data_IF_503162918663
#
_entry.id   IF_503162918663
#
_cell.length_a   1.000
_cell.length_b   1.000
_cell.length_c   1.000
_cell.angle_alpha   90.00
_cell.angle_beta   90.00
_cell.angle_gamma   90.00
#
_symmetry.space_group_name_H-M   'P 1'
#
loop_
_entity.id
_entity.type
_entity.pdbx_description
1 polymer ?
#
# COMPACT_ATOMS: atom_id res chain seq x y z
N UNK A 1 -35.76 4.47 -41.26
CA UNK A 1 -34.58 4.57 -42.12
C UNK A 1 -34.29 5.81 -42.83
N UNK A 2 -35.63 6.83 -43.36
CA UNK A 2 -36.07 8.39 -43.32
C UNK A 2 -35.60 8.87 -42.38
N UNK A 3 -35.81 8.41 -41.08
CA UNK A 3 -35.65 9.60 -39.67
C UNK A 3 -34.06 9.36 -39.45
N UNK A 4 -33.42 8.19 -39.62
CA UNK A 4 -32.33 8.51 -39.09
C UNK A 4 -31.24 9.00 -39.97
N UNK A 5 -31.78 9.64 -41.22
CA UNK A 5 -30.81 10.50 -42.21
C UNK A 5 -31.38 11.78 -42.04
N UNK A 6 -32.33 12.06 -41.64
CA UNK A 6 -32.67 13.57 -40.62
C UNK A 6 -32.08 13.51 -39.48
N UNK A 7 -31.39 13.25 -38.44
CA UNK A 7 -30.77 12.87 -37.43
C UNK A 7 -29.50 13.58 -37.63
N UNK A 8 -28.84 12.25 -38.76
CA UNK A 8 -27.59 12.33 -39.55
C UNK A 8 -27.16 13.96 -39.69
N UNK A 9 -28.51 14.49 -40.51
CA UNK A 9 -28.40 16.01 -41.16
C UNK A 9 -28.23 16.76 -40.00
N UNK A 10 -29.34 16.89 -38.80
CA UNK A 10 -29.31 17.82 -38.11
C UNK A 10 -28.29 17.99 -37.37
N UNK A 11 -27.75 16.98 -36.67
CA UNK A 11 -26.54 16.75 -36.09
C UNK A 11 -24.71 16.63 -36.29
N UNK A 12 -25.12 16.15 -37.48
CA UNK A 12 -23.79 15.64 -38.61
C UNK A 12 -23.02 14.62 -37.85
N UNK A 13 -23.88 13.96 -37.02
CA UNK A 13 -23.43 12.12 -36.35
C UNK A 13 -24.10 11.33 -37.47
N UNK A 14 -22.72 10.42 -37.97
CA UNK A 14 -23.37 9.41 -38.69
C UNK A 14 -24.28 8.55 -38.28
N UNK A 15 -24.90 8.15 -39.38
CA UNK A 15 -26.77 6.90 -38.87
C UNK A 15 -25.95 5.82 -38.09
N UNK A 16 -24.56 5.38 -38.42
CA UNK A 16 -24.22 4.08 -37.65
C UNK A 16 -23.87 3.99 -36.06
N UNK A 17 -24.01 5.36 -35.58
CA UNK A 17 -23.80 5.83 -34.37
C UNK A 17 -25.28 5.56 -33.82
N UNK A 18 -26.30 5.98 -34.16
CA UNK A 18 -27.43 5.73 -34.13
C UNK A 18 -28.00 4.36 -33.69
N UNK A 19 -27.58 3.58 -34.32
CA UNK A 19 -27.68 1.98 -34.86
C UNK A 19 -27.22 1.61 -33.61
N UNK A 20 -26.18 1.72 -33.44
CA UNK A 20 -25.17 1.21 -32.28
C UNK A 20 -25.57 1.60 -30.68
N UNK A 21 -26.51 2.77 -30.72
CA UNK A 21 -26.75 3.81 -29.34
C UNK A 21 -28.20 2.76 -29.48
N UNK A 22 -28.85 2.70 -30.20
CA UNK A 22 -30.21 1.82 -29.96
C UNK A 22 -30.11 0.39 -29.35
N UNK A 23 -28.79 -0.11 -29.64
CA UNK A 23 -29.19 -1.52 -28.68
C UNK A 23 -28.40 -1.00 -27.67
N UNK A 24 -29.49 -1.03 -26.44
CA UNK A 24 -30.05 -0.84 -25.20
C UNK A 24 -28.82 -2.39 -24.66
N UNK A 25 -28.09 -1.36 -23.85
CA UNK A 25 -26.87 -1.64 -23.09
C UNK A 25 -27.68 -3.44 -22.33
N UNK A 26 -26.93 -4.49 -22.82
CA UNK A 26 -27.48 -5.30 -22.15
C UNK A 26 -25.86 -5.54 -21.19
N UNK A 27 -27.02 -5.33 -19.79
CA UNK A 27 -26.35 -5.63 -18.66
C UNK A 27 -26.22 -7.51 -18.39
N UNK A 28 -25.43 -7.97 -19.45
CA UNK A 28 -25.12 -9.19 -18.81
C UNK A 28 -23.52 -9.34 -19.94
N UNK A 29 -22.87 -8.42 -20.14
CA UNK A 29 -21.63 -8.90 -20.55
C UNK A 29 -20.24 -9.87 -19.29
N UNK A 30 -21.47 -11.00 -19.18
CA UNK A 30 -20.31 -11.97 -18.40
C UNK A 30 -19.06 -12.58 -19.18
N UNK A 31 -17.82 -13.05 -17.96
CA UNK A 31 -16.70 -13.19 -18.30
C UNK A 31 -16.94 -13.93 -19.35
N UNK A 32 -17.42 -14.43 -19.98
CA UNK A 32 -17.66 -15.34 -21.33
C UNK A 32 -17.60 -14.84 -22.44
N UNK A 33 -16.77 -13.46 -23.34
CA UNK A 33 -16.91 -12.92 -24.34
C UNK A 33 -15.37 -12.75 -24.85
N UNK A 34 -15.31 -12.33 -25.75
CA UNK A 34 -14.01 -12.56 -26.38
C UNK A 34 -13.47 -11.01 -25.68
N UNK A 35 -14.27 -9.73 -25.36
CA UNK A 35 -13.80 -8.90 -24.39
C UNK A 35 -13.41 -9.53 -23.28
N UNK A 36 -14.12 -10.52 -22.60
CA UNK A 36 -13.56 -11.01 -20.94
C UNK A 36 -12.07 -11.89 -21.23
N UNK A 37 -11.63 -12.39 -22.05
CA UNK A 37 -10.20 -12.86 -21.99
C UNK A 37 -9.37 -11.79 -22.31
N UNK A 38 -9.87 -10.78 -23.04
CA UNK A 38 -8.70 -9.49 -23.01
C UNK A 38 -8.92 -8.38 -21.52
N UNK A 39 -10.10 -8.52 -21.07
CA UNK A 39 -10.29 -8.20 -19.61
C UNK A 39 -9.53 -8.99 -18.81
N UNK A 40 -9.47 -10.34 -18.74
CA UNK A 40 -8.64 -11.27 -18.11
C UNK A 40 -7.40 -10.82 -18.16
N UNK A 41 -6.69 -11.13 -19.38
CA UNK A 41 -5.40 -10.78 -19.62
C UNK A 41 -4.80 -9.40 -19.28
N UNK A 42 -5.57 -8.75 -19.22
CA UNK A 42 -5.78 -7.14 -18.46
C UNK A 42 -4.92 -7.25 -17.07
N UNK A 43 -6.06 -7.93 -16.34
CA UNK A 43 -6.52 -8.00 -15.10
C UNK A 43 -5.38 -9.09 -14.44
N UNK A 44 -4.65 -9.80 -15.07
CA UNK A 44 -3.93 -11.04 -15.23
C UNK A 44 -2.59 -9.92 -14.94
N UNK A 45 -2.00 -9.37 -16.31
CA UNK A 45 -0.97 -8.04 -16.15
C UNK A 45 -0.81 -7.00 -14.87
N UNK A 46 -2.31 -6.72 -14.78
CA UNK A 46 -2.41 -5.61 -13.54
C UNK A 46 -1.93 -6.59 -11.80
N UNK A 47 -2.43 -7.59 -12.30
CA UNK A 47 -2.28 -8.31 -10.94
C UNK A 47 -0.61 -8.68 -10.45
N UNK A 48 0.13 -9.24 -11.78
CA UNK A 48 1.51 -9.64 -12.09
C UNK A 48 2.02 -7.79 -11.99
N UNK A 49 2.09 -7.31 -12.48
CA UNK A 49 2.23 -5.33 -11.75
C UNK A 49 2.24 -5.67 -10.28
N UNK A 50 1.06 -5.74 -9.62
CA UNK A 50 0.87 -5.60 -8.64
C UNK A 50 1.75 -6.46 -7.47
N UNK A 51 1.72 -7.80 -7.87
CA UNK A 51 2.75 -8.88 -7.27
C UNK A 51 4.22 -8.37 -7.41
N UNK A 52 5.01 -8.38 -8.34
CA UNK A 52 5.57 -7.48 -8.83
C UNK A 52 6.42 -6.19 -7.53
N UNK A 53 5.45 -5.38 -7.48
CA UNK A 53 5.31 -4.04 -6.49
C UNK A 53 4.98 -4.43 -5.31
N UNK A 54 4.43 -5.66 -4.67
CA UNK A 54 4.38 -6.29 -3.47
C UNK A 54 6.25 -6.69 -3.01
N UNK A 55 6.24 -7.60 -3.84
CA UNK A 55 7.83 -8.04 -4.04
C UNK A 55 8.63 -7.16 -3.59
N UNK A 56 9.14 -6.40 -4.47
CA UNK A 56 10.13 -5.36 -4.24
C UNK A 56 9.60 -4.07 -2.68
N UNK A 57 8.48 -4.50 -1.70
CA UNK A 57 8.70 -3.46 -1.04
C UNK A 57 9.01 -4.44 0.40
N UNK A 58 8.88 -5.31 0.35
CA UNK A 58 9.58 -6.50 1.60
C UNK A 58 11.07 -6.21 1.49
N UNK A 59 11.68 -5.71 0.51
CA UNK A 59 13.59 -5.11 1.10
C UNK A 59 13.65 -3.69 0.82
N UNK A 60 12.89 -2.64 0.94
CA UNK A 60 12.82 -1.61 1.25
C UNK A 60 13.01 -0.98 2.82
N UNK A 61 12.13 -1.95 3.29
CA UNK A 61 11.78 -1.82 4.79
C UNK A 61 13.08 -2.50 5.64
N UNK A 62 14.35 -2.97 4.97
CA UNK A 62 15.14 -3.74 6.08
C UNK A 62 16.04 -3.43 6.01
N UNK A 63 16.48 -2.01 5.74
CA UNK A 63 17.64 -0.93 6.61
C UNK A 63 17.55 -1.31 8.01
N UNK A 64 18.33 -2.15 8.77
CA UNK A 64 18.43 -1.87 10.56
C UNK A 64 18.64 -0.49 11.38
N UNK A 65 17.99 0.07 11.66
CA UNK A 65 17.87 1.10 12.19
C UNK A 65 19.04 1.32 13.66
N UNK A 66 19.59 1.97 13.44
CA UNK A 66 20.48 1.94 14.79
C UNK A 66 19.97 2.40 15.63
N UNK A 67 18.90 1.98 16.74
CA UNK A 67 18.54 2.41 17.90
C UNK A 67 19.68 2.48 18.86
N UNK A 68 20.41 3.50 19.58
CA UNK A 68 21.12 3.21 20.59
C UNK A 68 20.77 3.57 21.46
N UNK A 69 21.13 3.48 22.99
CA UNK A 69 20.88 3.94 24.31
C UNK A 69 22.06 4.29 24.80
N UNK A 70 22.14 5.58 25.27
CA UNK A 70 22.82 6.29 26.11
C UNK A 70 22.79 5.42 27.92
N UNK A 71 24.11 4.69 27.88
CA UNK A 71 24.08 3.95 29.60
C UNK A 71 24.13 5.14 30.86
N UNK A 72 24.59 6.58 30.40
CA UNK A 72 24.65 7.09 31.55
C UNK A 72 23.14 8.25 31.39
N UNK A 73 22.56 8.48 30.67
CA UNK A 73 21.30 8.74 30.39
C UNK A 73 20.09 8.23 31.53
N UNK A 74 20.35 6.88 30.75
CA UNK A 74 19.61 5.98 31.10
C UNK A 74 19.01 5.55 32.60
N UNK A 75 17.81 6.23 32.86
CA UNK A 75 17.46 5.72 34.28
C UNK A 75 16.74 4.48 34.69
N UNK A 76 16.49 3.40 33.74
CA UNK A 76 16.00 1.93 34.20
C UNK A 76 14.46 1.90 34.07
N UNK A 77 13.75 2.81 33.86
CA UNK A 77 12.32 2.97 33.86
C UNK A 77 11.62 2.19 33.06
N UNK A 78 12.39 1.75 32.04
CA UNK A 78 11.41 0.70 30.94
C UNK A 78 10.54 1.23 30.50
N UNK A 79 10.01 2.45 30.62
CA UNK A 79 9.00 2.83 29.14
C UNK A 79 9.33 2.99 28.07
N UNK A 80 10.68 2.30 27.63
CA UNK A 80 10.37 1.91 26.25
C UNK A 80 10.38 1.04 25.81
N UNK A 81 10.61 -0.14 26.84
CA UNK A 81 10.41 -1.58 26.64
C UNK A 81 8.67 -1.56 26.93
N UNK A 82 8.17 -1.12 27.51
CA UNK A 82 6.74 -1.25 28.03
C UNK A 82 5.72 -0.81 26.73
N UNK A 83 5.96 0.33 25.67
CA UNK A 83 5.86 1.27 24.73
C UNK A 83 6.44 0.99 23.83
N UNK A 84 7.21 0.01 23.32
CA UNK A 84 7.83 -0.48 21.80
C UNK A 84 6.85 -1.47 21.39
N UNK A 85 5.76 -1.47 20.53
CA UNK A 85 4.44 -2.54 20.14
C UNK A 85 5.55 -3.54 19.26
N UNK A 86 6.87 -3.39 18.84
CA UNK A 86 7.68 -4.27 18.40
C UNK A 86 8.78 -5.40 18.95
N UNK A 87 8.39 -4.72 20.43
CA UNK A 87 9.39 -5.26 21.14
C UNK A 87 10.97 -4.88 20.99
N UNK A 88 11.11 -3.94 20.59
CA UNK A 88 12.56 -3.98 20.32
C UNK A 88 13.79 -3.80 21.38
N UNK A 89 13.18 -3.48 22.34
CA UNK A 89 13.91 -3.28 23.73
C UNK A 89 13.60 -4.17 24.64
N UNK A 90 14.98 -5.09 25.36
CA UNK A 90 14.83 -5.92 26.54
C UNK A 90 15.86 -5.71 27.62
N UNK A 91 15.05 -5.39 28.55
CA UNK A 91 15.91 -4.77 30.41
C UNK A 91 17.14 -6.40 30.31
N UNK A 92 18.31 -5.15 30.63
CA UNK A 92 19.02 -6.19 31.43
C UNK A 92 19.72 -5.72 32.42
N UNK A 93 20.56 -6.23 33.09
CA UNK A 93 20.57 -6.08 34.69
C UNK A 93 21.04 -4.69 34.90
N UNK A 94 22.08 -4.34 34.15
CA UNK A 94 22.73 -2.87 34.06
C UNK A 94 22.39 -2.07 33.07
N UNK A 95 21.44 -2.23 32.51
CA UNK A 95 20.54 -1.33 31.14
C UNK A 95 19.74 -2.08 30.14
N UNK A 96 18.72 -1.33 29.71
CA UNK A 96 18.03 -1.00 28.49
C UNK A 96 18.88 -1.51 27.23
N UNK A 97 18.70 -2.46 26.46
CA UNK A 97 19.70 -2.52 25.46
C UNK A 97 18.31 -2.94 23.96
N UNK A 98 18.70 -2.17 22.74
CA UNK A 98 18.02 -2.70 21.68
C UNK A 98 18.46 -4.04 21.14
N UNK A 99 17.83 -4.97 21.13
CA UNK A 99 18.20 -6.03 20.26
C UNK A 99 18.01 -6.50 19.22
N UNK A 100 16.31 -6.24 19.13
CA UNK A 100 15.82 -6.49 17.88
C UNK A 100 15.36 -5.64 17.16
N UNK A 101 16.45 -4.66 16.95
CA UNK A 101 16.26 -3.44 15.78
C UNK A 101 15.60 -3.42 14.43
N UNK A 102 16.08 -4.94 13.92
CA UNK A 102 15.23 -5.18 13.35
C UNK A 102 13.81 -5.00 12.66
N UNK A 103 13.17 -5.42 13.30
CA UNK A 103 11.58 -5.19 14.13
C UNK A 103 11.01 -3.71 14.02
N UNK A 104 12.05 -2.66 14.27
CA UNK A 104 11.72 -1.69 14.34
C UNK A 104 11.16 -0.46 12.83
N UNK A 105 9.90 -0.61 13.02
CA UNK A 105 8.79 0.37 12.42
C UNK A 105 8.94 1.95 12.50
N UNK A 106 10.26 1.88 13.33
CA UNK A 106 10.03 3.58 13.61
C UNK A 106 9.27 4.65 13.89
N UNK A 107 8.17 4.30 14.33
CA UNK A 107 7.21 4.65 15.47
C UNK A 107 7.55 5.49 16.04
N UNK A 108 8.91 5.70 16.68
CA UNK A 108 9.14 6.90 17.14
C UNK A 108 8.76 7.03 18.80
N UNK A 109 8.17 6.13 19.40
CA UNK A 109 7.45 6.30 21.16
C UNK A 109 8.50 6.16 21.53
N UNK A 110 9.34 5.02 21.27
CA UNK A 110 10.32 5.60 22.85
C UNK A 110 11.21 6.25 22.67
N UNK A 111 11.68 7.22 21.50
CA UNK A 111 12.77 8.65 22.03
C UNK A 111 11.55 9.85 22.46
N UNK A 112 9.71 9.81 22.35
CA UNK A 112 9.08 10.95 22.71
C UNK A 112 8.96 10.91 24.33
N UNK A 113 8.69 8.89 24.55
CA UNK A 113 8.51 9.12 26.01
C UNK A 113 9.79 8.83 26.82
N UNK A 114 10.54 8.85 26.28
CA UNK A 114 12.11 8.62 27.10
C UNK A 114 11.87 9.76 28.19
N UNK A 115 11.93 9.82 29.31
CA UNK A 115 12.29 11.53 30.20
C UNK A 115 13.36 11.99 30.56
N UNK A 116 14.29 11.12 29.90
CA UNK A 116 16.03 11.14 29.90
C UNK A 116 16.45 11.84 28.38
N UNK A 117 15.67 11.22 27.71
CA UNK A 117 16.22 11.75 26.31
C UNK A 117 17.35 10.58 25.95
N UNK A 118 17.67 9.33 26.42
CA UNK A 118 18.77 8.55 26.46
C UNK A 118 18.73 7.89 25.29
N UNK A 119 17.62 7.58 24.52
CA UNK A 119 17.42 6.87 22.97
C UNK A 119 17.58 7.92 21.69
N UNK A 120 18.38 7.47 20.98
CA UNK A 120 18.82 7.81 19.99
C UNK A 120 18.69 7.16 18.25
N UNK A 121 18.85 7.74 17.01
CA UNK A 121 18.61 6.83 16.21
C UNK A 121 19.92 6.85 14.81
#
# INVERSE_FOLDING_TARGET
MTYLYLLTLATGIPATIYIIAGHGHTHLGGIHGKFGIVAAIFMFLHIWKRLKWFKNRTSQSAAPLRLKVDADKCKRCNLCVKRCPAQVFERQEKQVVALHTEYCFQCRKCVAHCPTHAIYE
#
